data_IF_751856993932
#
_entry.id   IF_751856993932
#
_cell.length_a   1.000
_cell.length_b   1.000
_cell.length_c   1.000
_cell.angle_alpha   90.00
_cell.angle_beta   90.00
_cell.angle_gamma   90.00
#
_symmetry.space_group_name_H-M   'P 1'
#
loop_
_entity.id
_entity.type
_entity.pdbx_description
1 polymer ?
#
# COMPACT_ATOMS: atom_id res chain seq x y z
N UNK A 1 -20.73 13.74 -0.62
CA UNK A 1 -20.24 13.11 0.63
C UNK A 1 -20.65 11.90 0.36
N UNK A 2 -21.78 11.48 0.41
CA UNK A 2 -21.97 10.15 0.58
C UNK A 2 -21.08 9.67 -0.81
N UNK A 3 -20.95 9.56 -1.60
CA UNK A 3 -20.74 9.03 -3.23
C UNK A 3 -18.84 8.77 -2.74
N UNK A 4 -18.30 9.87 -1.91
CA UNK A 4 -16.77 9.64 -1.49
C UNK A 4 -16.67 8.54 -0.62
N UNK A 5 -17.57 8.63 0.46
CA UNK A 5 -17.71 6.94 1.74
C UNK A 5 -17.66 6.02 1.20
N UNK A 6 -18.46 6.41 -0.03
CA UNK A 6 -19.18 4.61 -0.75
C UNK A 6 -17.83 4.61 -1.64
N UNK A 7 -17.02 5.18 -2.34
CA UNK A 7 -16.08 4.87 -2.70
C UNK A 7 -14.82 4.34 -1.99
N UNK A 8 -15.04 4.92 -0.65
CA UNK A 8 -13.73 4.38 0.46
C UNK A 8 -13.92 3.31 0.41
N UNK A 9 -15.22 2.56 0.94
CA UNK A 9 -15.79 1.66 1.14
C UNK A 9 -15.96 0.67 -0.13
N UNK A 10 -15.82 0.84 -1.03
CA UNK A 10 -15.72 -0.17 -2.05
C UNK A 10 -13.99 -0.57 -2.66
N UNK A 11 -13.16 0.65 -2.06
CA UNK A 11 -11.53 0.27 -2.93
C UNK A 11 -10.81 0.86 -1.57
N UNK A 12 -11.21 0.38 -0.15
CA UNK A 12 -10.29 0.82 0.93
C UNK A 12 -9.02 0.16 0.99
N UNK A 13 -8.63 -1.23 0.22
CA UNK A 13 -7.67 -1.76 -0.01
C UNK A 13 -6.49 -0.63 -1.35
N UNK A 14 -7.05 -0.27 -1.93
CA UNK A 14 -6.06 1.36 -2.36
C UNK A 14 -6.29 2.08 -1.92
N UNK A 15 -7.19 2.35 -0.73
CA UNK A 15 -7.05 3.64 0.03
C UNK A 15 -6.24 3.20 0.85
N UNK A 16 -6.12 1.93 1.54
CA UNK A 16 -4.63 1.94 2.70
C UNK A 16 -3.34 1.80 1.90
N UNK A 17 -3.38 1.46 0.71
CA UNK A 17 -1.43 1.52 -0.05
C UNK A 17 -1.06 3.44 -0.17
N UNK A 18 -2.44 4.05 -0.80
CA UNK A 18 -2.28 5.28 -0.96
C UNK A 18 -1.76 6.04 0.01
N UNK A 19 -2.74 5.98 1.65
CA UNK A 19 -2.72 6.85 2.83
C UNK A 19 -1.54 6.08 3.66
N UNK A 20 -1.54 4.67 3.92
CA UNK A 20 -0.31 4.17 5.05
C UNK A 20 1.13 3.28 3.86
N UNK A 21 0.89 2.96 3.11
CA UNK A 21 2.50 2.29 2.58
C UNK A 21 2.62 3.11 1.62
N UNK A 22 2.59 4.04 0.92
CA UNK A 22 2.80 5.17 0.00
C UNK A 22 3.98 6.25 0.51
N UNK A 23 3.24 6.70 1.65
CA UNK A 23 4.51 7.65 2.41
C UNK A 23 5.60 6.77 2.78
N UNK A 24 5.04 5.71 3.47
CA UNK A 24 6.37 5.45 4.03
C UNK A 24 7.30 4.68 2.65
N UNK A 25 6.76 4.21 1.93
CA UNK A 25 7.93 4.28 0.59
C UNK A 25 8.15 5.28 0.01
N UNK A 26 8.12 6.62 0.03
CA UNK A 26 8.54 8.00 -0.09
C UNK A 26 9.59 8.01 0.84
N UNK A 27 9.46 7.99 2.24
CA UNK A 27 9.96 8.20 3.40
C UNK A 27 11.41 7.67 3.20
N UNK A 28 11.43 6.29 2.97
CA UNK A 28 12.12 5.35 2.88
C UNK A 28 13.20 5.71 1.69
N UNK A 29 13.14 6.03 0.55
CA UNK A 29 13.82 6.34 -0.60
C UNK A 29 13.86 7.58 -0.41
N UNK A 30 13.23 8.30 0.70
CA UNK A 30 14.50 10.12 0.94
C UNK A 30 15.00 9.56 1.61
N UNK A 31 15.36 8.82 2.69
CA UNK A 31 16.00 8.67 3.69
C UNK A 31 17.27 8.40 3.62
N UNK A 32 17.63 6.99 2.31
CA UNK A 32 18.46 6.69 2.04
C UNK A 32 19.02 7.60 1.19
N UNK A 33 21.08 7.38 2.12
CA UNK A 33 21.73 8.56 1.21
C UNK A 33 22.24 7.56 -0.10
N UNK A 34 22.10 6.44 -0.34
CA UNK A 34 23.00 5.69 -1.56
C UNK A 34 21.70 5.12 -2.13
N UNK A 35 21.05 5.95 -2.83
CA UNK A 35 19.95 5.91 -3.63
C UNK A 35 20.42 4.72 -5.10
N UNK A 36 20.21 3.70 -5.27
CA UNK A 36 20.42 3.12 -6.60
C UNK A 36 19.20 3.38 -7.45
N UNK A 37 19.81 3.09 -8.66
CA UNK A 37 18.75 3.65 -10.40
C UNK A 37 17.45 2.76 -10.01
N UNK A 38 17.97 1.10 -9.26
CA UNK A 38 16.92 0.20 -9.24
C UNK A 38 15.75 1.07 -8.07
N UNK A 39 15.97 1.34 -7.01
CA UNK A 39 14.81 1.52 -5.92
C UNK A 39 14.24 3.33 -6.93
N UNK A 40 14.95 3.85 -7.73
CA UNK A 40 14.00 5.12 -8.32
C UNK A 40 12.84 4.57 -9.69
N UNK A 41 13.88 3.49 -10.24
CA UNK A 41 12.86 2.56 -11.41
C UNK A 41 11.16 2.04 -10.27
N UNK A 42 11.92 1.35 -8.96
CA UNK A 42 10.65 0.60 -7.93
C UNK A 42 9.74 1.31 -7.67
N UNK A 43 10.53 2.98 -7.20
CA UNK A 43 9.75 4.07 -6.88
C UNK A 43 8.51 4.66 -8.19
N UNK A 44 8.93 4.73 -9.18
CA UNK A 44 7.99 4.89 -10.48
C UNK A 44 7.05 3.94 -10.87
N UNK A 45 7.52 3.12 -10.69
CA UNK A 45 6.42 1.86 -11.16
C UNK A 45 5.13 2.06 -9.65
N UNK A 46 5.74 2.15 -8.75
CA UNK A 46 4.60 2.43 -7.23
C UNK A 46 4.09 3.79 -7.92
N UNK A 47 4.41 4.56 -8.24
CA UNK A 47 3.86 6.09 -8.05
C UNK A 47 2.55 6.16 -9.29
N UNK A 48 3.04 5.24 -10.20
CA UNK A 48 2.33 5.12 -11.53
C UNK A 48 1.44 4.38 -11.05
N UNK A 49 1.21 3.33 -10.23
CA UNK A 49 0.20 2.82 -9.55
C UNK A 49 -0.53 3.28 -8.55
N UNK A 50 0.07 4.14 -8.12
CA UNK A 50 -0.73 5.36 -7.13
C UNK A 50 -1.75 5.90 -7.84
N UNK A 51 -1.56 6.66 -8.84
CA UNK A 51 -1.93 7.46 -10.00
C UNK A 51 -3.27 6.60 -10.31
N UNK A 52 -3.03 5.57 -11.10
CA UNK A 52 -4.03 4.77 -11.98
C UNK A 52 -4.95 4.32 -10.81
N UNK A 53 -4.73 3.62 -9.58
CA UNK A 53 -5.47 3.42 -8.49
C UNK A 53 -6.49 4.72 -8.10
N UNK A 54 -5.44 5.84 -7.64
CA UNK A 54 -6.49 7.00 -7.40
C UNK A 54 -7.39 7.14 -8.51
N UNK A 55 -7.40 7.80 -9.45
CA UNK A 55 -7.98 8.22 -10.76
C UNK A 55 -9.08 6.95 -10.91
N UNK A 56 -8.69 5.97 -10.77
CA UNK A 56 -9.82 4.39 -10.95
C UNK A 56 -10.89 5.20 -9.96
N UNK A 57 -10.49 4.91 -8.60
CA UNK A 57 -11.24 5.02 -7.52
C UNK A 57 -12.18 6.12 -7.56
N UNK A 58 -11.87 7.27 -8.31
CA UNK A 58 -12.68 8.91 -8.31
C UNK A 58 -13.50 8.65 -9.85
N UNK A 59 -12.80 7.97 -10.94
CA UNK A 59 -13.37 8.34 -12.28
C UNK A 59 -15.03 6.90 -12.86
N UNK A 60 -14.95 6.31 -11.94
CA UNK A 60 -15.46 4.44 -12.34
C UNK A 60 -15.86 4.02 -10.60
N UNK A 61 -17.20 3.76 -10.29
CA UNK A 61 -17.88 3.15 -9.39
C UNK A 61 -17.24 1.46 -9.55
N UNK A 62 -16.81 1.13 -10.88
CA UNK A 62 -16.95 -0.75 -11.06
C UNK A 62 -15.29 -0.27 -11.67
N UNK A 63 -13.86 -1.06 -10.43
CA UNK A 63 -13.13 -1.38 -10.79
C UNK A 63 -12.26 -2.12 -11.90
N UNK A 64 -11.76 -1.30 -12.99
CA UNK A 64 -11.00 -2.24 -13.74
C UNK A 64 -10.20 -3.05 -13.51
N UNK A 65 -8.98 -2.62 -13.05
CA UNK A 65 -8.30 -3.17 -12.21
C UNK A 65 -9.03 -4.13 -11.29
N UNK A 66 -9.00 -5.52 -11.02
CA UNK A 66 -9.45 -6.93 -10.24
C UNK A 66 -8.58 -6.28 -9.36
N UNK A 67 -9.18 -6.26 -7.59
CA UNK A 67 -8.07 -6.34 -6.93
C UNK A 67 -7.31 -7.09 -6.28
N UNK A 68 -6.97 -8.30 -7.39
CA UNK A 68 -5.74 -9.10 -7.00
C UNK A 68 -4.70 -8.76 -7.40
N UNK A 69 -4.05 -7.82 -8.44
CA UNK A 69 -2.75 -7.31 -8.67
C UNK A 69 -2.21 -6.74 -7.76
N UNK A 70 -3.26 -5.67 -6.61
CA UNK A 70 -3.22 -4.66 -5.36
C UNK A 70 -2.87 -5.98 -4.04
N UNK A 71 -3.22 -7.05 -4.58
CA UNK A 71 -2.75 -7.61 -2.94
C UNK A 71 -2.21 -8.53 -3.54
N UNK A 72 -1.74 -8.83 -4.48
CA UNK A 72 -0.12 -9.21 -4.83
C UNK A 72 1.03 -8.27 -4.25
N UNK A 73 0.87 -6.95 -4.60
CA UNK A 73 1.59 -6.03 -4.20
C UNK A 73 1.69 -5.60 -2.58
N UNK A 74 0.63 -5.87 -1.93
CA UNK A 74 0.34 -5.83 -0.18
C UNK A 74 1.35 -6.91 -0.30
N UNK A 75 1.11 -8.16 -0.32
CA UNK A 75 1.41 -9.54 0.43
C UNK A 75 3.26 -9.40 0.06
N UNK A 76 3.65 -8.63 -0.88
CA UNK A 76 5.06 -8.57 -1.27
C UNK A 76 5.51 -7.52 -0.37
N UNK A 77 4.72 -6.39 -0.07
CA UNK A 77 4.99 -4.93 0.63
C UNK A 77 5.35 -5.53 1.95
N UNK A 78 4.63 -6.12 2.38
CA UNK A 78 4.29 -6.65 3.37
C UNK A 78 6.17 -7.59 3.96
N UNK A 79 6.26 -8.89 2.96
CA UNK A 79 7.12 -9.43 3.51
C UNK A 79 8.40 -8.86 3.29
N UNK A 80 8.53 -7.40 2.53
CA UNK A 80 9.57 -6.68 2.37
C UNK A 80 9.85 -6.21 3.76
N UNK A 81 9.08 -5.88 4.62
CA UNK A 81 8.69 -4.84 5.75
C UNK A 81 9.51 -5.48 7.00
N UNK A 82 8.69 -7.34 6.85
CA UNK A 82 9.49 -8.24 7.68
C UNK A 82 10.59 -8.32 7.68
N UNK A 83 11.03 -8.30 6.27
CA UNK A 83 13.17 -8.94 6.53
C UNK A 83 13.33 -7.19 6.99
N UNK A 84 12.85 -6.04 6.56
CA UNK A 84 13.45 -4.74 6.74
C UNK A 84 13.31 -4.46 8.35
N UNK A 85 12.19 -4.83 8.93
CA UNK A 85 12.24 -5.13 10.45
C UNK A 85 13.38 -5.82 11.41
N UNK A 86 13.58 -6.97 10.55
CA UNK A 86 15.08 -8.32 10.81
C UNK A 86 16.12 -7.34 10.65
N UNK A 87 16.38 -6.58 9.72
CA UNK A 87 17.48 -5.66 9.17
C UNK A 87 18.00 -4.76 10.04
N UNK A 88 16.97 -3.80 10.19
CA UNK A 88 17.06 -2.87 10.60
C UNK A 88 16.33 -2.39 12.48
N UNK A 89 15.62 -3.69 12.84
CA UNK A 89 14.91 -3.08 14.17
C UNK A 89 14.43 -1.83 14.48
N UNK A 90 14.04 -0.92 13.86
CA UNK A 90 13.51 0.36 14.03
C UNK A 90 12.02 0.42 14.81
N UNK A 91 11.71 1.20 15.57
CA UNK A 91 10.43 1.46 16.05
C UNK A 91 9.64 1.44 15.69
N UNK A 92 9.82 2.31 13.79
CA UNK A 92 8.79 2.38 12.48
C UNK A 92 8.96 1.28 11.81
N UNK A 93 9.47 0.57 11.97
CA UNK A 93 9.57 -1.20 11.11
C UNK A 93 8.56 -1.83 11.69
N UNK A 94 8.60 -2.06 13.43
CA UNK A 94 7.15 -2.84 14.34
C UNK A 94 6.23 -2.01 13.88
N UNK A 95 6.07 -0.34 13.97
CA UNK A 95 5.11 -0.14 14.24
C UNK A 95 3.77 -0.31 12.67
N UNK A 96 4.91 -0.21 11.85
CA UNK A 96 4.17 -0.01 10.41
C UNK A 96 4.27 -1.73 10.38
N UNK A 97 4.57 -2.81 10.50
CA UNK A 97 4.04 -4.38 10.29
C UNK A 97 3.01 -4.18 11.43
N UNK A 98 3.20 -3.85 12.51
CA UNK A 98 1.67 -3.77 13.31
C UNK A 98 0.75 -3.22 12.74
N UNK A 99 0.74 -2.16 12.45
CA UNK A 99 -0.39 -1.49 11.43
C UNK A 99 -0.59 -2.35 10.00
N UNK A 100 0.29 -2.96 9.72
CA UNK A 100 -0.39 -4.28 8.08
C UNK A 100 -0.53 -5.02 8.75
N UNK A 101 -0.28 -6.15 9.88
CA UNK A 101 -0.62 -6.90 10.19
C UNK A 101 -2.34 -6.92 10.95
N UNK A 102 -2.73 -6.00 11.47
CA UNK A 102 -4.13 -5.22 11.72
C UNK A 102 -4.68 -5.19 10.10
N UNK A 103 -4.33 -4.87 9.25
CA UNK A 103 -5.12 -4.44 8.21
C UNK A 103 -5.39 -5.65 7.39
N UNK A 104 -4.11 -6.72 7.51
CA UNK A 104 -4.27 -8.57 6.44
C UNK A 104 -5.68 -8.88 7.63
N UNK A 105 -5.63 -8.63 9.01
CA UNK A 105 -6.49 -9.31 9.50
C UNK A 105 -7.97 -9.07 9.38
N UNK A 106 -8.13 -7.30 9.06
CA UNK A 106 -9.81 -6.85 8.65
C UNK A 106 -9.86 -7.48 7.40
N UNK A 107 -8.79 -7.10 6.53
CA UNK A 107 -9.60 -8.17 4.76
C UNK A 107 -9.71 -9.96 4.91
N UNK A 108 -9.10 -10.41 5.96
CA UNK A 108 -9.49 -11.75 6.65
C UNK A 108 -10.99 -11.62 6.77
N UNK A 109 -11.21 -10.76 8.01
CA UNK A 109 -12.50 -10.87 8.63
C UNK A 109 -13.78 -10.33 7.47
N UNK A 110 -13.62 -9.44 7.21
CA UNK A 110 -14.39 -9.47 6.09
C UNK A 110 -14.16 -10.02 4.81
N UNK A 111 -13.80 -11.12 4.51
CA UNK A 111 -14.22 -12.14 3.64
C UNK A 111 -14.76 -13.27 4.76
N UNK A 112 -14.87 -13.69 5.33
CA UNK A 112 -15.04 -14.53 6.40
C UNK A 112 -16.20 -14.40 6.37
N UNK A 113 -16.96 -13.29 6.85
CA UNK A 113 -18.22 -12.91 7.30
C UNK A 113 -19.02 -12.06 6.05
#
# INVERSE_FOLDING_TARGET
>A
MNTFLANISNNWVVWFYIIVLFPFQVYDIYKNKERTYKDIIIFLIYSCFVLLAGIQSFVRERSIIEPFPLYIILIISYFQSIVECFKQKTIRSYLFIFVFSIFIILIILKHLL
#
